data_IF_397824190670
#
_entry.id   IF_397824190670
#
_cell.length_a   1.000
_cell.length_b   1.000
_cell.length_c   1.000
_cell.angle_alpha   90.00
_cell.angle_beta   90.00
_cell.angle_gamma   90.00
#
_symmetry.space_group_name_H-M   'P 1'
#
loop_
_entity.id
_entity.type
_entity.pdbx_description
1 polymer ?
#
# COMPACT_ATOMS: atom_id res chain seq x y z
N UNK A 1 2.47 22.79 -4.98
CA UNK A 1 1.23 22.45 -5.43
C UNK A 1 0.00 22.28 -5.81
N UNK A 2 -0.92 21.94 -5.94
CA UNK A 2 -2.22 22.68 -5.58
C UNK A 2 -2.84 22.07 -4.37
N UNK A 3 -3.15 23.29 -3.54
CA UNK A 3 -4.13 22.54 -2.69
C UNK A 3 -5.25 22.79 -2.75
N UNK A 4 -5.67 21.48 -1.94
CA UNK A 4 -7.30 21.35 -2.59
C UNK A 4 -8.33 21.52 -1.02
N UNK A 5 -8.94 22.27 -1.04
CA UNK A 5 -10.10 22.55 -0.47
C UNK A 5 -11.20 21.92 -0.01
N UNK A 6 -11.65 21.43 1.02
CA UNK A 6 -12.76 20.40 1.36
C UNK A 6 -13.17 20.61 2.89
N UNK A 7 -14.39 20.43 3.21
CA UNK A 7 -14.94 20.71 4.77
C UNK A 7 -14.69 19.30 5.21
N UNK A 8 -14.35 17.89 4.43
CA UNK A 8 -13.92 16.83 5.16
C UNK A 8 -12.73 16.97 5.84
N UNK A 9 -12.19 18.39 5.37
CA UNK A 9 -10.21 17.97 6.65
C UNK A 9 -10.78 19.06 7.57
N UNK A 10 -12.10 19.63 7.92
CA UNK A 10 -12.20 20.28 8.92
C UNK A 10 -11.76 19.41 10.38
N UNK A 11 -11.88 18.73 10.55
CA UNK A 11 -11.02 17.34 11.67
C UNK A 11 -9.25 17.86 11.69
N UNK A 12 -8.79 17.59 10.94
CA UNK A 12 -7.64 17.59 10.68
C UNK A 12 -6.60 19.28 10.53
N UNK A 13 -7.53 20.04 9.51
CA UNK A 13 -6.75 21.75 9.20
C UNK A 13 -7.87 22.44 9.17
N UNK A 14 -7.39 23.83 9.75
CA UNK A 14 -8.39 24.58 10.25
C UNK A 14 -8.33 25.45 9.28
N UNK A 15 -7.83 25.33 8.02
CA UNK A 15 -8.32 26.01 7.13
C UNK A 15 -8.88 25.08 6.15
N UNK A 16 -9.00 23.93 6.57
CA UNK A 16 -9.88 23.03 5.47
C UNK A 16 -8.84 22.35 4.28
N UNK A 17 -7.40 23.01 4.41
CA UNK A 17 -6.72 22.65 2.96
C UNK A 17 -5.88 22.08 3.61
N UNK A 18 -5.58 21.01 2.40
CA UNK A 18 -4.38 19.67 2.59
C UNK A 18 -3.27 19.72 1.16
N UNK A 19 -2.21 19.89 1.37
CA UNK A 19 -1.42 19.36 -0.14
C UNK A 19 -1.48 18.01 -0.33
N UNK A 20 -1.93 18.44 -1.57
CA UNK A 20 -2.35 16.74 -2.77
C UNK A 20 -0.80 16.66 -2.58
N UNK A 21 -0.90 15.56 -1.98
CA UNK A 21 0.66 14.41 -2.64
C UNK A 21 0.61 13.85 -3.84
N UNK A 22 -0.72 12.83 -4.06
CA UNK A 22 -1.13 11.60 -4.96
C UNK A 22 -2.39 11.49 -5.01
N UNK A 23 -2.92 11.25 -6.11
CA UNK A 23 -3.84 10.62 -6.01
C UNK A 23 -4.07 9.17 -7.11
N UNK A 24 -5.25 8.51 -7.16
CA UNK A 24 -6.04 7.05 -7.70
C UNK A 24 -6.76 7.46 -8.39
N UNK A 25 -8.05 6.08 -8.41
CA UNK A 25 -9.01 5.87 -8.87
C UNK A 25 -10.12 5.99 -7.68
N UNK A 26 -9.91 5.69 -6.68
CA UNK A 26 -10.91 5.37 -5.68
C UNK A 26 -9.81 5.85 -4.28
N UNK A 27 -8.88 6.47 -4.54
CA UNK A 27 -8.18 7.19 -3.36
C UNK A 27 -7.10 8.53 -3.70
N UNK A 28 -7.36 9.36 -2.94
CA UNK A 28 -6.65 10.81 -3.24
C UNK A 28 -5.92 10.70 -1.94
N UNK A 29 -4.57 11.33 -1.88
CA UNK A 29 -3.68 11.26 -0.57
C UNK A 29 -3.05 12.43 -0.77
N UNK A 30 -3.48 13.06 0.88
CA UNK A 30 -2.95 14.01 0.82
C UNK A 30 -1.78 14.94 2.09
N UNK A 31 -0.78 15.44 2.71
CA UNK A 31 -0.46 16.03 3.51
C UNK A 31 -1.02 17.00 4.99
N UNK A 32 -0.68 17.01 5.90
CA UNK A 32 -1.24 17.63 6.91
C UNK A 32 -0.31 18.92 6.76
N UNK A 33 -0.08 20.03 6.85
CA UNK A 33 1.07 21.56 6.44
C UNK A 33 1.84 20.87 7.34
N UNK A 34 1.59 20.78 8.93
CA UNK A 34 3.04 20.22 9.41
C UNK A 34 4.19 19.17 9.14
N UNK A 35 3.55 18.19 7.85
CA UNK A 35 3.93 16.90 7.41
C UNK A 35 4.10 15.55 8.04
N UNK A 36 3.27 16.16 9.47
CA UNK A 36 3.35 14.56 10.37
C UNK A 36 2.37 13.65 10.01
N UNK A 37 1.34 13.82 9.25
CA UNK A 37 0.49 12.79 8.76
C UNK A 37 0.06 12.95 6.73
N UNK A 38 -0.42 11.78 6.15
CA UNK A 38 -0.52 11.01 5.13
C UNK A 38 -2.41 10.53 5.46
N UNK A 39 -3.13 12.01 5.03
CA UNK A 39 -4.53 11.78 4.74
C UNK A 39 -4.97 11.15 3.38
N UNK A 40 -5.54 9.79 3.41
CA UNK A 40 -6.19 9.42 2.16
C UNK A 40 -7.91 8.99 2.41
N UNK A 41 -8.24 10.14 1.23
CA UNK A 41 -9.44 10.09 0.90
C UNK A 41 -10.14 9.27 -0.01
N UNK A 42 -11.20 8.42 -0.03
CA UNK A 42 -11.55 7.71 -1.05
C UNK A 42 -13.08 7.99 -1.20
N UNK A 43 -12.60 9.37 -2.94
CA UNK A 43 -13.86 9.56 -2.89
C UNK A 43 -15.23 8.66 -3.92
N UNK A 44 -15.26 7.84 -3.79
CA UNK A 44 -16.15 6.76 -4.23
C UNK A 44 -17.11 6.35 -3.43
N UNK A 45 -16.82 6.68 -2.10
CA UNK A 45 -17.31 6.05 -0.50
C UNK A 45 -17.86 7.20 -0.27
N UNK A 46 -18.30 8.57 -0.05
CA UNK A 46 -19.28 8.97 0.56
C UNK A 46 -20.69 8.83 0.36
N UNK A 47 -21.19 8.87 1.46
CA UNK A 47 -22.69 8.53 2.47
C UNK A 47 -23.07 8.49 3.03
N UNK A 48 -24.01 7.96 3.78
CA UNK A 48 -24.45 8.06 5.51
C UNK A 48 -23.47 8.14 6.65
N UNK A 49 -23.33 8.39 7.30
CA UNK A 49 -22.38 7.93 8.36
C UNK A 49 -22.26 6.45 9.12
N UNK A 50 -23.59 6.07 8.98
CA UNK A 50 -23.17 4.85 9.58
C UNK A 50 -22.63 3.72 8.57
N UNK A 51 -22.51 4.46 7.42
CA UNK A 51 -22.17 3.45 6.42
C UNK A 51 -20.25 3.94 6.15
N UNK A 52 -20.23 5.48 6.57
CA UNK A 52 -19.00 5.94 6.81
C UNK A 52 -18.28 4.93 8.46
N UNK A 53 -19.16 5.31 9.21
CA UNK A 53 -18.16 4.53 10.23
C UNK A 53 -18.37 2.80 10.37
N UNK A 54 -19.13 2.20 9.28
CA UNK A 54 -19.47 0.93 9.33
C UNK A 54 -17.64 0.58 8.64
N UNK A 55 -17.46 1.33 7.50
CA UNK A 55 -16.64 1.24 6.75
C UNK A 55 -15.00 1.42 7.24
N UNK A 56 -14.97 3.02 8.46
CA UNK A 56 -13.91 3.02 8.95
C UNK A 56 -13.33 1.53 9.44
N UNK A 57 -14.55 0.99 10.79
CA UNK A 57 -14.69 0.09 11.33
C UNK A 57 -14.08 -1.38 10.51
N UNK A 58 -14.45 -1.51 9.64
CA UNK A 58 -13.70 -2.39 8.68
C UNK A 58 -12.12 -2.31 8.23
N UNK A 59 -12.21 -0.89 7.60
CA UNK A 59 -10.59 -0.75 7.62
C UNK A 59 -9.78 -0.90 8.50
N UNK A 60 -9.71 -0.61 9.69
CA UNK A 60 -9.09 -0.39 11.06
C UNK A 60 -8.97 -2.10 11.26
N UNK A 61 -10.38 -3.14 11.27
CA UNK A 61 -9.99 -4.31 11.38
C UNK A 61 -9.33 -4.81 10.60
N UNK A 62 -9.23 -4.71 9.42
CA UNK A 62 -7.90 -5.10 8.03
C UNK A 62 -6.62 -4.20 8.33
N UNK A 63 -6.45 -3.72 9.19
CA UNK A 63 -5.17 -2.72 9.52
C UNK A 63 -4.56 -3.20 10.58
N UNK A 64 -5.55 -3.38 11.40
CA UNK A 64 -4.70 -4.80 12.71
C UNK A 64 -4.26 -6.19 11.95
N UNK A 65 -5.08 -6.32 11.20
CA UNK A 65 -5.05 -7.91 11.25
C UNK A 65 -3.80 -7.24 10.24
N UNK A 66 -3.29 -7.10 9.05
CA UNK A 66 -1.86 -6.67 8.49
C UNK A 66 -0.94 -6.57 9.40
N UNK A 67 -0.94 -5.64 10.35
CA UNK A 67 0.15 -5.48 11.60
C UNK A 67 0.20 -6.72 12.42
N UNK A 68 -0.66 -7.49 12.64
CA UNK A 68 -0.42 -8.90 13.26
C UNK A 68 0.19 -9.72 12.17
N UNK A 69 0.07 -10.12 11.10
CA UNK A 69 0.46 -10.51 10.15
C UNK A 69 2.15 -10.16 9.64
N UNK A 70 2.30 -8.65 9.84
CA UNK A 70 3.77 -8.24 9.52
C UNK A 70 5.03 -7.90 10.57
N UNK A 71 3.87 -7.40 11.56
CA UNK A 71 4.66 -7.26 13.10
C UNK A 71 4.71 -5.29 12.81
N UNK A 72 4.73 -4.76 13.92
CA UNK A 72 4.79 -3.14 13.75
C UNK A 72 6.23 -2.90 12.99
N UNK A 73 7.02 -3.34 13.35
CA UNK A 73 8.27 -3.14 12.33
C UNK A 73 8.48 -2.88 10.64
N UNK A 74 7.45 -3.56 10.61
CA UNK A 74 7.12 -3.59 8.57
C UNK A 74 5.41 -2.78 8.05
N UNK A 75 4.62 -1.95 9.53
CA UNK A 75 3.70 -1.59 9.36
C UNK A 75 3.72 0.01 10.03
N UNK A 76 3.30 0.69 9.39
CA UNK A 76 2.72 1.55 9.60
C UNK A 76 1.08 1.98 10.29
N UNK A 77 1.18 2.54 12.07
CA UNK A 77 -0.33 3.13 12.18
C UNK A 77 -1.45 3.65 11.33
N UNK A 78 -2.47 3.28 11.42
CA UNK A 78 -3.51 3.59 10.50
C UNK A 78 -4.46 4.36 11.57
N UNK A 79 -4.61 5.40 11.45
CA UNK A 79 -5.75 6.35 12.28
C UNK A 79 -7.54 6.53 11.39
N UNK A 80 -8.10 6.59 11.86
CA UNK A 80 -9.30 6.78 10.83
C UNK A 80 -10.16 7.79 11.59
N UNK A 81 -11.16 8.59 10.70
CA UNK A 81 -11.32 9.86 11.46
C UNK A 81 -13.01 9.59 10.13
N UNK A 82 -13.96 10.14 10.43
CA UNK A 82 -15.20 10.34 9.76
C UNK A 82 -15.86 11.57 9.95
N UNK A 83 -15.80 12.37 8.94
CA UNK A 83 -15.99 13.68 8.71
C UNK A 83 -17.15 13.89 7.68
N UNK A 84 -17.79 15.05 7.55
CA UNK A 84 -18.50 15.15 6.77
C UNK A 84 -18.21 16.40 6.09
N UNK A 85 -18.20 16.46 4.26
CA UNK A 85 -18.18 17.18 3.19
C UNK A 85 -19.47 18.61 3.14
N UNK A 86 -18.94 19.45 2.36
CA UNK A 86 -19.55 20.55 2.47
C UNK A 86 -21.36 20.17 1.85
N UNK A 87 -21.42 19.06 1.29
CA UNK A 87 -22.47 18.19 0.66
C UNK A 87 -23.46 17.71 1.45
N UNK A 88 -22.64 17.61 2.82
CA UNK A 88 -23.01 16.71 4.27
C UNK A 88 -22.55 15.23 4.14
N UNK A 89 -22.36 14.64 2.84
CA UNK A 89 -22.16 13.67 3.00
C UNK A 89 -20.77 12.83 3.89
N UNK A 90 -21.02 11.64 4.48
CA UNK A 90 -19.61 11.13 5.60
C UNK A 90 -18.90 10.40 4.78
N UNK A 91 -17.49 10.57 5.45
CA UNK A 91 -16.52 10.18 4.60
C UNK A 91 -15.77 9.43 5.47
N UNK A 92 -15.10 8.40 5.60
CA UNK A 92 -13.68 7.91 6.13
C UNK A 92 -12.18 8.26 5.78
N UNK A 93 -11.94 8.94 6.52
CA UNK A 93 -10.26 9.40 6.26
C UNK A 93 -9.38 8.32 6.96
N UNK A 94 -8.57 8.23 5.67
CA UNK A 94 -7.69 7.45 6.90
C UNK A 94 -6.16 8.14 6.89
N UNK A 95 -5.54 8.37 8.26
CA UNK A 95 -4.89 8.96 8.76
C UNK A 95 -3.65 8.00 9.16
N UNK A 96 -2.14 8.37 8.61
CA UNK A 96 -0.92 7.79 8.72
C UNK A 96 -0.04 8.33 9.04
N UNK A 97 0.82 8.19 9.86
CA UNK A 97 2.12 9.17 9.75
C UNK A 97 3.03 9.19 8.87
N UNK A 98 3.37 10.38 8.38
CA UNK A 98 4.16 10.85 6.77
C UNK A 98 5.88 9.96 7.17
N UNK A 99 6.10 8.86 6.96
CA UNK A 99 7.26 8.33 6.81
C UNK A 99 8.30 9.59 5.98
N UNK A 100 8.96 10.29 6.53
CA UNK A 100 9.89 11.70 6.09
C UNK A 100 10.98 10.67 4.71
N UNK A 101 11.44 11.47 3.79
CA UNK A 101 12.40 10.60 2.54
C UNK A 101 12.04 9.38 2.82
N UNK A 102 10.63 8.26 2.68
CA UNK A 102 10.56 7.37 2.55
C UNK A 102 10.52 7.05 0.99
N UNK A 103 11.34 6.00 0.38
CA UNK A 103 11.36 5.85 -0.87
C UNK A 103 10.55 4.32 -1.31
N UNK A 104 9.49 4.54 -2.24
CA UNK A 104 9.17 2.99 -2.42
C UNK A 104 10.32 2.01 -3.25
N UNK A 105 9.79 0.70 -3.09
CA UNK A 105 10.76 -0.05 -3.26
C UNK A 105 11.71 0.04 -4.62
N UNK A 106 10.21 0.35 -5.45
CA UNK A 106 10.58 0.19 -7.28
C UNK A 106 11.28 1.79 -7.71
N UNK A 107 11.56 2.62 -6.78
CA UNK A 107 12.24 3.77 -7.55
C UNK A 107 13.83 3.19 -6.38
N UNK A 108 14.22 2.27 -5.89
CA UNK A 108 15.63 2.03 -5.36
C UNK A 108 16.40 2.25 -6.43
N UNK A 109 17.50 2.49 -6.66
CA UNK A 109 18.57 2.27 -7.46
C UNK A 109 18.88 0.59 -7.19
N UNK A 110 19.22 -0.22 -6.89
CA UNK A 110 19.62 -1.41 -6.12
C UNK A 110 21.35 -1.81 -6.75
N UNK A 111 21.72 -1.16 -7.60
CA UNK A 111 23.43 -0.89 -8.02
C UNK A 111 24.04 -0.08 -7.64
N UNK A 112 23.35 1.14 -6.96
CA UNK A 112 24.20 2.08 -6.18
C UNK A 112 23.86 1.93 -5.13
N UNK A 113 23.30 1.00 -4.84
CA UNK A 113 23.21 0.03 -2.89
C UNK A 113 25.00 -0.63 -2.79
N UNK A 114 25.51 -0.25 -1.53
CA UNK A 114 26.28 -1.44 -1.04
C UNK A 114 25.72 -2.83 -0.80
N UNK A 115 26.72 -3.96 -1.09
CA UNK A 115 26.39 -5.35 -0.47
C UNK A 115 25.63 -5.15 0.25
N UNK A 116 25.88 -4.89 1.45
CA UNK A 116 25.70 -4.71 3.04
C UNK A 116 23.97 -3.87 2.92
N UNK A 117 23.64 -3.05 2.45
CA UNK A 117 22.66 -2.32 2.25
C UNK A 117 21.63 -3.42 1.01
N UNK A 118 21.98 -4.22 0.11
CA UNK A 118 21.48 -5.17 -0.38
C UNK A 118 20.96 -6.25 0.56
N UNK A 119 21.73 -6.51 1.28
CA UNK A 119 21.56 -8.03 2.27
C UNK A 119 20.63 -7.54 3.15
N UNK A 120 20.78 -6.37 4.08
CA UNK A 120 19.51 -5.88 4.75
C UNK A 120 18.41 -5.85 4.36
N UNK A 121 18.25 -5.27 2.73
CA UNK A 121 16.82 -4.73 2.50
C UNK A 121 16.24 -6.34 2.13
N UNK A 122 16.87 -7.03 1.56
CA UNK A 122 16.87 -8.59 1.17
C UNK A 122 16.53 -9.45 2.78
N UNK A 123 16.98 -9.08 4.28
CA UNK A 123 16.88 -9.73 5.03
C UNK A 123 15.03 -9.41 5.24
N UNK A 124 15.24 -7.92 5.50
CA UNK A 124 13.86 -7.96 5.66
C UNK A 124 12.10 -8.02 4.91
N UNK A 125 12.86 -8.00 3.51
CA UNK A 125 11.70 -8.85 2.83
C UNK A 125 11.60 -9.87 2.78
N UNK A 126 13.16 -11.15 3.30
CA UNK A 126 12.57 -12.05 3.55
C UNK A 126 11.48 -12.26 4.49
N UNK A 127 11.91 -11.76 6.06
CA UNK A 127 11.43 -11.56 6.90
C UNK A 127 9.68 -11.33 6.67
N UNK A 128 9.12 -10.30 5.85
CA UNK A 128 7.51 -9.82 5.21
C UNK A 128 7.07 -10.85 4.31
N UNK A 129 8.35 -11.59 3.73
CA UNK A 129 7.77 -12.92 2.87
C UNK A 129 7.06 -14.11 3.49
N UNK A 130 8.12 -13.94 4.80
CA UNK A 130 7.57 -15.23 5.14
C UNK A 130 6.96 -15.12 6.50
N UNK A 131 6.46 -14.27 7.06
CA UNK A 131 5.03 -13.75 7.75
C UNK A 131 4.03 -13.91 7.03
N UNK A 132 4.15 -12.91 5.70
CA UNK A 132 3.11 -12.98 4.78
C UNK A 132 2.31 -14.40 4.59
N UNK A 133 3.44 -15.13 4.07
CA UNK A 133 3.26 -16.76 3.78
C UNK A 133 2.55 -17.58 4.92
N UNK A 134 2.94 -17.44 6.00
CA UNK A 134 2.51 -18.05 7.33
C UNK A 134 1.06 -17.97 7.86
N UNK A 135 0.70 -16.21 7.47
CA UNK A 135 -0.45 -15.84 7.78
C UNK A 135 -1.46 -16.62 6.61
N UNK A 136 -1.10 -16.62 5.58
CA UNK A 136 -1.57 -17.17 4.67
C UNK A 136 -1.94 -18.48 5.32
N UNK A 137 -0.89 -19.50 5.10
CA UNK A 137 -1.77 -20.58 5.49
C UNK A 137 -2.41 -20.90 6.59
N UNK A 138 -2.63 -20.06 7.92
CA UNK A 138 -3.42 -19.12 8.43
C UNK A 138 -5.23 -19.45 8.32
N UNK A 139 -4.98 -17.72 8.01
CA UNK A 139 -6.27 -17.25 7.57
C UNK A 139 -6.54 -17.18 6.52
N UNK A 140 -5.89 -17.64 4.76
CA UNK A 140 -6.91 -17.41 3.98
C UNK A 140 -6.50 -16.27 3.08
N UNK A 141 -5.77 -15.10 3.34
CA UNK A 141 -5.39 -14.14 3.26
C UNK A 141 -4.32 -13.15 3.66
N UNK A 142 -3.88 -12.42 2.82
CA UNK A 142 -2.58 -11.98 2.78
C UNK A 142 -2.66 -10.07 2.77
N UNK A 143 -1.67 -9.72 3.02
CA UNK A 143 -1.76 -8.16 2.85
C UNK A 143 -0.98 -7.63 1.54
N UNK A 144 -1.96 -6.91 0.92
CA UNK A 144 -0.70 -6.56 -0.32
C UNK A 144 0.21 -6.30 -0.84
N UNK A 145 1.66 -6.52 -1.25
CA UNK A 145 2.73 -6.50 -0.73
C UNK A 145 3.73 -5.67 -2.11
N UNK A 146 2.96 -5.71 -3.15
CA UNK A 146 3.56 -5.47 -4.80
C UNK A 146 2.99 -4.02 -4.90
N UNK A 147 1.39 -3.54 -4.93
CA UNK A 147 0.88 -2.34 -5.21
C UNK A 147 1.10 -2.18 -6.74
N UNK A 148 0.70 -1.00 -7.07
CA UNK A 148 0.33 -0.70 -8.82
C UNK A 148 0.30 0.98 -8.58
N UNK A 149 1.24 1.58 -9.38
CA UNK A 149 0.92 3.37 -9.51
C UNK A 149 0.48 3.08 -10.42
N UNK A 150 -0.98 3.70 -11.03
CA UNK A 150 -1.56 3.69 -12.03
C UNK A 150 -1.94 5.55 -12.82
N UNK A 151 -1.08 6.13 -13.66
CA UNK A 151 -1.19 7.05 -14.35
C UNK A 151 -2.46 7.99 -14.24
N UNK A 152 -3.22 6.90 -14.98
CA UNK A 152 -4.79 7.68 -15.00
C UNK A 152 -5.93 6.64 -15.06
N UNK A 153 -7.07 6.92 -15.01
CA UNK A 153 -8.49 6.52 -14.43
C UNK A 153 -8.66 5.65 -16.18
N UNK A 154 -8.43 6.35 -17.00
CA UNK A 154 -8.10 6.00 -18.57
C UNK A 154 -7.64 5.11 -18.72
N UNK A 155 -6.11 4.70 -18.17
CA UNK A 155 -4.77 3.58 -18.45
C UNK A 155 -5.64 2.58 -17.94
N UNK A 156 -6.20 2.71 -16.55
CA UNK A 156 -7.29 1.52 -15.60
C UNK A 156 -7.77 0.77 -16.58
N UNK A 157 -8.86 1.81 -16.70
CA UNK A 157 -10.08 1.03 -17.75
C UNK A 157 -9.49 0.63 -18.94
N UNK A 158 -8.76 0.95 -19.41
CA UNK A 158 -8.00 0.27 -20.55
C UNK A 158 -7.28 -1.17 -20.76
N UNK A 159 -7.16 -1.23 -19.16
CA UNK A 159 -6.33 -2.34 -18.27
C UNK A 159 -7.43 -3.21 -18.11
N UNK A 160 -8.26 -2.69 -17.65
CA UNK A 160 -9.72 -3.88 -17.08
C UNK A 160 -10.40 -4.96 -18.87
N UNK A 161 -9.70 -4.29 -19.99
CA UNK A 161 -10.25 -5.20 -20.98
C UNK A 161 -9.98 -6.70 -20.92
N UNK A 162 -10.79 -7.49 -21.13
CA UNK A 162 -10.25 -8.98 -21.00
C UNK A 162 -9.52 -9.38 -22.06
N UNK A 163 -8.82 -8.55 -23.32
CA UNK A 163 -8.02 -8.85 -24.18
C UNK A 163 -6.41 -8.90 -23.43
N UNK A 164 -6.42 -8.22 -22.77
CA UNK A 164 -4.63 -7.65 -21.87
C UNK A 164 -4.70 -8.56 -20.49
N UNK A 165 -5.81 -9.47 -20.61
CA UNK A 165 -5.37 -10.81 -19.15
C UNK A 165 -4.23 -11.59 -19.72
N UNK A 166 -3.88 -12.06 -21.06
CA UNK A 166 -2.76 -12.49 -20.69
C UNK A 166 -1.41 -11.86 -20.68
N UNK A 167 -1.33 -10.98 -21.17
CA UNK A 167 -0.34 -9.72 -21.07
C UNK A 167 0.16 -9.49 -19.51
N UNK A 168 -1.03 -8.90 -18.81
CA UNK A 168 -1.32 -8.45 -17.48
C UNK A 168 -0.80 -10.12 -16.54
N UNK A 169 -1.04 -11.33 -16.65
CA UNK A 169 -0.74 -12.56 -16.06
C UNK A 169 0.85 -12.81 -16.06
N UNK A 170 1.22 -12.63 -17.18
CA UNK A 170 2.72 -12.27 -17.39
C UNK A 170 3.48 -10.77 -17.20
N UNK A 171 3.20 -9.54 -17.32
CA UNK A 171 3.32 -8.44 -16.47
C UNK A 171 3.72 -8.80 -14.93
N UNK A 172 2.44 -9.29 -14.03
CA UNK A 172 2.53 -10.01 -12.97
C UNK A 172 3.69 -10.57 -12.61
N UNK A 173 3.79 -11.81 -13.20
CA UNK A 173 4.37 -13.05 -12.83
C UNK A 173 5.90 -12.92 -13.00
N UNK A 174 6.36 -11.83 -14.45
CA UNK A 174 7.45 -11.53 -14.34
C UNK A 174 7.94 -10.76 -14.60
N UNK A 175 7.43 -9.41 -14.41
CA UNK A 175 8.04 -8.13 -14.39
C UNK A 175 7.78 -7.48 -12.73
N UNK A 176 6.85 -8.25 -11.81
CA UNK A 176 6.99 -7.39 -10.56
C UNK A 176 7.00 -8.41 -9.81
N UNK A 177 8.32 -7.79 -9.34
CA UNK A 177 8.27 -8.75 -7.84
C UNK A 177 8.55 -7.74 -6.88
N UNK A 178 8.65 -7.87 -5.29
CA UNK A 178 8.90 -7.55 -3.99
C UNK A 178 9.51 -6.15 -4.02
N UNK A 179 10.79 -5.96 -5.12
CA UNK A 179 11.58 -5.00 -5.41
C UNK A 179 10.93 -3.64 -5.98
N UNK A 180 10.14 -3.90 -7.09
CA UNK A 180 9.76 -3.57 -7.81
C UNK A 180 8.02 -3.48 -6.99
N UNK A 181 8.36 -3.07 -5.99
CA UNK A 181 6.21 -2.67 -4.73
C UNK A 181 6.56 -0.93 -4.80
N UNK A 182 5.52 -0.75 -5.03
CA UNK A 182 4.64 0.64 -4.34
C UNK A 182 3.96 0.41 -3.23
N UNK A 183 4.07 -0.71 -2.82
CA UNK A 183 3.24 -0.60 -1.74
C UNK A 183 3.94 -0.46 -0.18
N UNK A 184 5.58 -1.22 -0.57
CA UNK A 184 6.46 -1.05 0.59
C UNK A 184 7.15 -0.29 -0.19
N UNK A 185 7.69 0.89 1.22
CA UNK A 185 8.59 2.19 0.95
C UNK A 185 9.80 1.61 2.28
N UNK A 186 11.19 2.12 1.52
CA UNK A 186 11.92 1.86 2.08
C UNK A 186 12.02 3.13 3.22
N UNK A 187 12.12 3.21 4.56
CA UNK A 187 12.39 4.59 5.31
C UNK A 187 14.08 4.77 5.49
N UNK A 188 14.26 5.97 5.45
CA UNK A 188 15.62 6.35 5.71
C UNK A 188 15.93 6.29 7.16
N UNK A 189 17.14 6.10 7.09
CA UNK A 189 18.67 6.24 8.56
C UNK A 189 17.75 7.12 9.72
N UNK A 190 17.76 6.94 11.20
CA UNK A 190 18.22 5.84 11.12
C UNK A 190 18.04 4.17 11.37
N UNK A 191 16.94 4.24 11.23
CA UNK A 191 15.41 2.78 11.08
C UNK A 191 15.57 1.76 9.84
N UNK A 192 15.90 2.90 8.74
CA UNK A 192 16.26 1.98 7.79
C UNK A 192 15.56 1.27 7.68
N UNK A 193 14.05 0.79 7.84
CA UNK A 193 13.00 0.04 7.73
C UNK A 193 11.77 -0.18 6.19
N UNK A 194 11.94 -1.37 5.92
CA UNK A 194 10.64 -1.46 4.77
C UNK A 194 9.57 -1.83 5.27
N UNK A 195 8.60 -0.84 5.14
CA UNK A 195 7.04 -0.46 5.55
C UNK A 195 6.30 -0.86 4.80
N UNK A 196 4.91 -1.32 4.93
CA UNK A 196 3.16 -1.61 4.16
C UNK A 196 3.19 0.23 4.32
N UNK A 197 2.47 0.60 3.44
CA UNK A 197 1.60 1.70 3.16
C UNK A 197 0.25 1.86 2.85
N UNK A 198 0.34 0.55 2.39
CA UNK A 198 -1.22 0.51 1.81
C UNK A 198 -1.91 -0.58 2.65
N UNK A 199 -3.27 -0.30 2.99
CA UNK A 199 -3.73 -1.41 3.78
C UNK A 199 -5.27 -1.69 2.37
N UNK A 200 -5.32 -1.83 1.27
CA UNK A 200 -6.63 -1.93 0.99
C UNK A 200 -7.13 -3.44 0.80
N UNK A 201 -8.17 -3.37 1.61
CA UNK A 201 -8.67 -5.09 1.37
C UNK A 201 -9.29 -5.04 -0.11
N UNK A 202 -8.98 -6.47 -0.47
CA UNK A 202 -9.39 -7.14 -1.84
C UNK A 202 -11.11 -7.18 -1.70
N UNK A 203 -11.80 -6.04 -2.17
CA UNK A 203 -13.09 -5.95 -2.18
C UNK A 203 -14.04 -7.20 -3.18
N UNK A 204 -13.55 -8.04 -3.49
CA UNK A 204 -13.84 -8.82 -4.38
C UNK A 204 -14.56 -10.09 -4.03
N UNK A 205 -15.45 -11.05 -4.21
CA UNK A 205 -16.10 -12.21 -3.95
C UNK A 205 -14.97 -12.97 -3.66
N UNK A 206 -15.32 -14.40 -3.17
CA UNK A 206 -14.80 -15.23 -2.32
C UNK A 206 -13.93 -15.93 -3.14
N UNK A 207 -14.29 -16.67 -4.75
CA UNK A 207 -13.60 -17.13 -5.41
C UNK A 207 -12.19 -16.30 -6.03
N UNK A 208 -12.80 -14.94 -6.84
CA UNK A 208 -11.54 -14.14 -6.67
C UNK A 208 -10.52 -13.78 -6.03
N UNK A 209 -10.79 -14.18 -4.68
CA UNK A 209 -10.24 -13.41 -3.66
C UNK A 209 -9.01 -14.96 -3.07
N UNK A 210 -9.57 -15.98 -3.45
CA UNK A 210 -9.13 -17.75 -3.32
C UNK A 210 -8.02 -17.72 -4.02
N UNK A 211 -8.31 -17.50 -5.67
CA UNK A 211 -7.49 -17.58 -7.28
C UNK A 211 -6.08 -16.04 -6.89
N UNK A 212 -6.68 -15.07 -6.42
CA UNK A 212 -5.49 -13.72 -6.41
C UNK A 212 -4.82 -14.10 -5.16
N UNK A 213 -5.23 -14.79 -3.95
CA UNK A 213 -4.09 -15.32 -2.79
C UNK A 213 -3.16 -15.99 -2.92
N UNK A 214 -3.84 -17.62 -3.87
CA UNK A 214 -3.06 -18.47 -4.86
C UNK A 214 -2.11 -17.85 -5.42
N UNK A 215 -2.18 -17.04 -6.23
CA UNK A 215 -1.45 -16.65 -7.20
C UNK A 215 -0.46 -16.00 -6.51
N UNK A 216 -0.41 -14.68 -5.76
CA UNK A 216 0.46 -14.32 -4.83
C UNK A 216 1.35 -14.89 -4.18
N UNK A 217 0.84 -16.05 -3.15
CA UNK A 217 1.51 -17.38 -2.62
C UNK A 217 2.70 -17.63 -3.51
N UNK A 218 2.30 -17.84 -4.91
CA UNK A 218 3.13 -18.22 -6.26
C UNK A 218 4.48 -17.57 -5.88
N UNK A 219 3.95 -15.95 -6.38
CA UNK A 219 4.88 -14.95 -5.89
C UNK A 219 6.01 -14.97 -5.28
N UNK A 220 5.56 -14.64 -4.11
CA UNK A 220 6.39 -14.78 -2.82
C UNK A 220 7.74 -15.70 -2.66
N UNK A 221 6.78 -17.32 -3.35
CA UNK A 221 8.07 -18.10 -2.89
C UNK A 221 9.18 -17.71 -4.36
N UNK A 222 8.47 -17.55 -5.62
CA UNK A 222 10.22 -16.79 -6.49
C UNK A 222 10.25 -15.54 -5.96
N UNK A 223 9.56 -14.68 -5.26
CA UNK A 223 10.91 -13.52 -4.29
C UNK A 223 11.95 -14.19 -3.44
N UNK A 224 11.42 -15.14 -2.85
CA UNK A 224 12.41 -15.83 -1.89
C UNK A 224 13.69 -16.43 -2.38
N UNK A 225 13.63 -16.89 -3.77
CA UNK A 225 14.75 -17.04 -4.52
C UNK A 225 15.62 -15.85 -4.85
N UNK A 226 14.87 -14.79 -5.66
CA UNK A 226 15.35 -13.40 -5.75
C UNK A 226 16.09 -13.02 -5.08
N UNK A 227 15.52 -12.84 -3.65
CA UNK A 227 16.33 -12.87 -2.20
C UNK A 227 17.23 -13.23 -2.01
N UNK A 228 17.29 -14.05 -2.06
CA UNK A 228 18.49 -15.13 -1.89
C UNK A 228 19.75 -14.94 -2.71
N UNK A 229 19.12 -14.58 -3.56
CA UNK A 229 20.40 -14.59 -5.09
C UNK A 229 21.04 -12.78 -4.13
N UNK A 230 20.03 -11.41 -4.12
CA UNK A 230 20.15 -10.66 -3.55
C UNK A 230 21.34 -10.96 -2.33
N UNK A 231 21.20 -11.62 -1.43
CA UNK A 231 21.52 -11.75 -0.08
C UNK A 231 23.50 -12.49 -0.07
N UNK A 232 23.20 -13.34 -1.30
CA UNK A 232 24.55 -13.58 -2.14
C UNK A 232 25.54 -12.62 -2.78
N UNK A 233 24.93 -11.36 -2.62
CA UNK A 233 26.21 -10.65 -3.13
C UNK A 233 25.57 -10.37 -4.89
N UNK A 234 24.41 -11.40 -5.32
CA UNK A 234 23.72 -10.96 -6.99
C UNK A 234 23.40 -9.07 -6.71
N UNK A 235 23.46 -8.84 -8.34
CA UNK A 235 23.04 -8.02 -8.66
C UNK A 235 21.43 -7.80 -8.85
N UNK A 236 20.51 -7.18 -9.04
CA UNK A 236 19.43 -7.44 -9.20
C UNK A 236 18.82 -6.26 -9.92
N UNK A 237 18.18 -6.94 -11.09
CA UNK A 237 17.46 -5.96 -12.35
C UNK A 237 15.99 -5.29 -11.99
#
# INVERSE_FOLDING_TARGET
MPAYANDVFAPLDRDHVLERLAGGNETEVYWTDDRRYVVKLKDELGGDVCEAVAWARAMRAVAEHYTLCLGTRHTIPNYYVVARDGDGQAHALVLQPFVEGAQPLDTIDYRALSTTQRAEIAIQLGEIVRRAHAFYRVTGSMPDLYGRSSGSSAERKRMRALGTLPGRLWSFLVQRNLLRSHNLVLSMAPECRIVLVDYDPVRQGRLYRLVYFAVRRVLLLRDLALLAWMRSGGVVW
#
